data_IF_846523581075
#
_entry.id   IF_846523581075
#
_cell.length_a   1.000
_cell.length_b   1.000
_cell.length_c   1.000
_cell.angle_alpha   90.00
_cell.angle_beta   90.00
_cell.angle_gamma   90.00
#
_symmetry.space_group_name_H-M   'P 1'
#
loop_
_entity.id
_entity.type
_entity.pdbx_description
1 polymer ?
#
# COMPACT_ATOMS: atom_id res chain seq x y z
N UNK A 1 0.14 26.75 1.99
CA UNK A 1 0.05 25.88 0.66
C UNK A 1 1.82 25.67 0.61
N UNK A 2 3.01 26.37 1.50
CA UNK A 2 4.46 25.79 1.18
C UNK A 2 4.67 24.40 1.32
N UNK A 3 3.43 23.78 2.19
CA UNK A 3 3.96 22.27 2.76
C UNK A 3 3.68 21.65 1.83
N UNK A 4 2.15 21.72 0.73
CA UNK A 4 2.03 20.79 -0.42
C UNK A 4 2.84 20.78 -1.14
N UNK A 5 3.32 21.81 -2.16
CA UNK A 5 4.48 22.16 -3.17
C UNK A 5 5.76 20.67 -2.57
N UNK A 6 5.76 20.84 -1.16
CA UNK A 6 7.23 19.87 -0.84
C UNK A 6 6.44 18.05 -1.41
N UNK A 7 5.35 17.68 -1.38
CA UNK A 7 4.64 16.44 -1.58
C UNK A 7 4.15 16.42 -3.31
N UNK A 8 4.38 17.18 -4.25
CA UNK A 8 3.98 17.03 -5.56
C UNK A 8 5.06 16.25 -6.72
N UNK A 9 6.72 16.17 -5.72
CA UNK A 9 7.27 14.88 -6.00
C UNK A 9 6.44 13.25 -5.87
N UNK A 10 5.26 13.31 -4.79
CA UNK A 10 4.96 11.80 -4.76
C UNK A 10 3.60 12.07 -5.76
N UNK A 11 3.39 13.00 -6.35
CA UNK A 11 2.00 12.84 -7.18
C UNK A 11 2.96 12.30 -8.62
N UNK A 12 4.59 12.39 -8.78
CA UNK A 12 4.57 11.99 -10.26
C UNK A 12 5.15 10.83 -10.00
N UNK A 13 5.61 10.19 -8.78
CA UNK A 13 6.06 9.13 -8.93
C UNK A 13 4.71 8.10 -8.21
N UNK A 14 3.53 8.36 -7.89
CA UNK A 14 2.09 8.02 -7.82
C UNK A 14 2.16 7.52 -9.31
N UNK A 15 2.27 8.48 -10.28
CA UNK A 15 1.73 8.85 -12.04
C UNK A 15 2.84 7.43 -12.44
N UNK A 16 4.21 7.78 -12.18
CA UNK A 16 5.06 6.79 -12.90
C UNK A 16 5.01 5.19 -12.02
N UNK A 17 4.20 5.04 -10.74
CA UNK A 17 3.92 3.58 -10.35
C UNK A 17 2.78 2.74 -10.93
N UNK A 18 2.07 3.81 -11.48
CA UNK A 18 1.21 3.62 -12.36
C UNK A 18 1.16 2.26 -13.82
N UNK A 19 2.85 2.73 -14.20
CA UNK A 19 2.79 2.33 -15.56
C UNK A 19 3.18 0.70 -15.09
N UNK A 20 4.03 0.12 -13.81
CA UNK A 20 4.42 -1.35 -13.55
C UNK A 20 3.15 -1.70 -13.19
N UNK A 21 2.55 -1.20 -12.74
CA UNK A 21 0.95 -1.48 -12.13
C UNK A 21 -0.35 -1.86 -13.33
N UNK A 22 -0.27 -0.95 -14.34
CA UNK A 22 -0.74 -1.40 -15.25
C UNK A 22 -0.11 -3.20 -16.21
N UNK A 23 0.93 -2.98 -16.50
CA UNK A 23 2.13 -3.65 -16.80
C UNK A 23 1.54 -5.24 -16.15
N UNK A 24 1.38 -5.28 -14.80
CA UNK A 24 1.14 -6.48 -14.49
C UNK A 24 -0.13 -6.66 -14.57
N UNK A 25 -1.61 -5.96 -14.75
CA UNK A 25 -2.70 -6.00 -14.66
C UNK A 25 -3.47 -6.61 -16.27
N UNK A 26 -2.56 -6.25 -16.96
CA UNK A 26 -2.49 -6.57 -18.58
C UNK A 26 -1.87 -7.62 -19.19
N UNK A 27 -1.18 -7.69 -18.87
CA UNK A 27 -0.27 -8.74 -19.23
C UNK A 27 0.60 -10.28 -18.27
N UNK A 28 -0.08 -10.11 -16.95
CA UNK A 28 0.18 -11.03 -16.43
C UNK A 28 -0.97 -11.67 -15.90
N UNK A 29 -1.67 -12.91 -16.34
CA UNK A 29 -2.15 -13.76 -15.71
C UNK A 29 -2.12 -14.42 -14.15
N UNK A 30 -2.91 -13.68 -13.31
CA UNK A 30 -2.63 -14.03 -12.05
C UNK A 30 -3.40 -15.65 -11.68
N UNK A 31 -3.22 -16.51 -12.33
CA UNK A 31 -3.29 -17.81 -12.14
C UNK A 31 -1.93 -18.40 -12.53
N UNK A 32 -1.06 -18.03 -13.46
CA UNK A 32 -0.30 -18.65 -13.70
C UNK A 32 0.99 -18.67 -13.26
N UNK A 33 1.88 -19.26 -12.14
CA UNK A 33 3.09 -18.98 -11.89
C UNK A 33 3.81 -18.26 -12.77
N UNK A 34 4.41 -17.34 -12.30
CA UNK A 34 5.65 -16.78 -12.99
C UNK A 34 7.18 -17.51 -12.59
N UNK A 35 7.49 -18.27 -13.63
CA UNK A 35 8.76 -19.02 -13.46
C UNK A 35 10.26 -17.72 -13.31
N UNK A 36 10.75 -17.29 -12.47
CA UNK A 36 11.47 -16.23 -12.19
C UNK A 36 12.77 -16.98 -11.93
N UNK A 37 13.94 -17.34 -13.02
CA UNK A 37 15.46 -18.29 -13.47
C UNK A 37 15.11 -19.49 -12.19
N UNK A 38 14.51 -20.00 -11.37
CA UNK A 38 14.41 -21.33 -10.73
C UNK A 38 13.45 -21.08 -9.84
N UNK A 39 12.43 -20.29 -9.24
CA UNK A 39 12.05 -20.03 -8.52
C UNK A 39 10.32 -19.84 -8.75
N UNK A 40 9.15 -20.41 -8.44
CA UNK A 40 8.10 -20.21 -8.64
C UNK A 40 7.34 -19.44 -7.76
N UNK A 41 7.37 -18.08 -8.33
CA UNK A 41 6.96 -16.65 -7.33
C UNK A 41 4.98 -16.56 -7.86
N UNK A 42 4.43 -16.63 -7.09
CA UNK A 42 2.94 -16.02 -6.95
C UNK A 42 2.88 -14.65 -7.18
N UNK A 43 2.13 -14.11 -8.72
CA UNK A 43 2.05 -12.64 -9.40
C UNK A 43 1.83 -11.66 -8.13
N UNK A 44 0.70 -12.44 -7.89
CA UNK A 44 -0.10 -11.74 -6.34
C UNK A 44 0.80 -10.59 -5.39
N UNK A 45 2.32 -11.39 -4.99
CA UNK A 45 3.08 -10.69 -4.53
C UNK A 45 3.94 -9.54 -4.95
N UNK A 46 3.96 -9.20 -6.45
CA UNK A 46 4.58 -8.33 -7.27
C UNK A 46 3.87 -7.29 -7.42
N UNK A 47 2.52 -7.67 -7.77
CA UNK A 47 1.18 -7.07 -7.73
C UNK A 47 0.59 -6.24 -6.26
N UNK A 48 1.12 -6.52 -5.16
CA UNK A 48 0.30 -6.08 -3.58
C UNK A 48 1.65 -5.23 -3.50
N UNK A 49 2.76 -5.88 -3.97
CA UNK A 49 4.13 -4.56 -3.70
C UNK A 49 3.43 -3.58 -4.26
N UNK A 50 3.41 -3.82 -5.72
CA UNK A 50 3.65 -2.28 -6.55
C UNK A 50 2.30 -1.54 -6.31
N UNK A 51 1.42 -2.16 -6.12
CA UNK A 51 0.02 -1.50 -5.30
C UNK A 51 0.22 -0.96 -4.12
N UNK A 52 0.67 -1.15 -2.92
CA UNK A 52 1.50 -0.81 -2.34
C UNK A 52 2.38 0.31 -2.08
N UNK A 53 3.14 0.18 -3.26
CA UNK A 53 3.86 1.33 -3.28
C UNK A 53 2.71 2.99 -3.94
N UNK A 54 2.36 2.29 -5.28
CA UNK A 54 1.38 3.33 -5.89
C UNK A 54 0.41 4.08 -4.46
N UNK A 55 -0.12 2.86 -3.88
CA UNK A 55 -1.12 3.88 -2.81
C UNK A 55 0.07 4.62 -1.67
N UNK A 56 1.26 3.78 -0.93
CA UNK A 56 1.75 4.41 -0.42
C UNK A 56 1.95 6.27 -0.87
N UNK A 57 2.46 6.48 -2.05
CA UNK A 57 2.60 7.44 -3.06
C UNK A 57 1.25 8.89 -2.77
N UNK A 58 0.37 8.09 -3.32
CA UNK A 58 -1.00 8.40 -3.44
C UNK A 58 -1.37 9.63 -1.84
N UNK A 59 -1.55 8.53 -1.18
CA UNK A 59 -2.03 8.74 0.35
C UNK A 59 -0.82 9.74 1.11
N UNK A 60 0.34 9.28 0.64
CA UNK A 60 1.68 10.51 1.19
C UNK A 60 1.07 12.00 0.60
N UNK A 61 0.58 12.00 -0.63
CA UNK A 61 0.48 13.42 -1.38
C UNK A 61 -0.66 13.76 -0.60
N UNK A 62 -1.72 13.22 -0.27
CA UNK A 62 -3.45 13.30 0.19
C UNK A 62 -3.07 14.05 1.54
N UNK A 63 -2.44 13.41 2.63
CA UNK A 63 -1.85 13.54 3.65
C UNK A 63 -0.97 14.35 3.89
N UNK A 64 -0.38 15.13 3.02
CA UNK A 64 0.91 15.60 3.19
C UNK A 64 1.47 15.23 3.73
N UNK A 65 1.73 13.91 4.15
CA UNK A 65 2.50 13.31 5.49
C UNK A 65 2.73 11.99 5.23
N UNK A 66 3.95 11.49 4.64
CA UNK A 66 4.78 10.23 5.05
C UNK A 66 4.10 9.18 5.82
N UNK A 67 4.31 9.17 6.57
CA UNK A 67 3.62 8.41 7.77
C UNK A 67 2.50 7.79 7.66
N UNK A 68 1.39 8.91 8.01
CA UNK A 68 0.23 8.74 7.82
C UNK A 68 -0.40 7.88 6.18
N UNK A 69 0.58 8.13 5.58
CA UNK A 69 0.43 7.80 3.87
C UNK A 69 1.00 6.21 3.98
N UNK A 70 2.23 5.81 4.63
CA UNK A 70 2.26 4.64 4.70
C UNK A 70 1.28 3.89 5.37
N UNK A 71 0.90 4.20 6.42
CA UNK A 71 -0.12 3.83 7.76
C UNK A 71 -1.51 3.23 6.82
N UNK A 72 -2.27 4.99 6.00
CA UNK A 72 -3.20 4.13 4.77
C UNK A 72 -3.02 2.88 4.18
N UNK A 73 -1.70 3.18 3.55
CA UNK A 73 -1.40 2.21 2.47
C UNK A 73 -1.18 0.05 2.91
N UNK A 74 -0.91 0.35 3.89
CA UNK A 74 -0.63 -0.88 4.59
C UNK A 74 -2.47 -1.08 4.79
N UNK A 75 -3.27 -0.32 5.51
CA UNK A 75 -4.14 -0.33 6.06
C UNK A 75 -5.10 -1.05 4.66
N UNK A 76 -5.35 -0.31 3.72
CA UNK A 76 -5.75 -0.53 2.32
C UNK A 76 -5.52 -1.85 2.01
N UNK A 77 -4.19 -2.31 1.43
CA UNK A 77 -3.40 -3.72 0.81
C UNK A 77 -3.70 -4.60 1.88
N UNK A 78 -3.46 -4.00 3.32
CA UNK A 78 -3.86 -5.38 4.31
C UNK A 78 -5.44 -5.79 4.07
N UNK A 79 -6.75 -4.99 4.22
CA UNK A 79 -7.65 -5.04 3.45
C UNK A 79 -7.66 -6.31 2.30
N UNK A 80 -7.41 -5.78 1.21
CA UNK A 80 -7.35 -6.62 0.01
C UNK A 80 -6.38 -7.83 -0.15
N UNK A 81 -5.70 -7.96 1.03
CA UNK A 81 -5.22 -9.21 1.34
C UNK A 81 -5.58 -9.74 1.80
N UNK A 82 -6.53 -9.63 2.98
CA UNK A 82 -7.54 -10.55 3.30
C UNK A 82 -8.69 -10.84 2.25
N UNK A 83 -8.69 -9.72 2.15
CA UNK A 83 -9.87 -10.54 0.41
C UNK A 83 -9.55 -11.28 -0.14
N UNK A 84 -8.49 -11.40 -0.55
CA UNK A 84 -7.15 -12.44 -1.75
C UNK A 84 -7.43 -13.35 -1.14
N UNK A 85 -7.28 -13.62 0.30
CA UNK A 85 -7.55 -15.01 1.18
C UNK A 85 -8.70 -15.09 1.53
N UNK A 86 -9.63 -14.84 0.49
CA UNK A 86 -11.27 -15.43 1.64
C UNK A 86 -11.99 -15.11 2.61
N UNK A 87 -10.44 -14.43 4.16
CA UNK A 87 -10.88 -14.04 5.07
C UNK A 87 -12.02 -12.76 4.69
N UNK A 88 -13.40 -12.90 5.12
CA UNK A 88 -14.33 -12.31 5.07
C UNK A 88 -14.70 -11.81 6.24
N UNK A 89 -14.02 -12.29 7.41
CA UNK A 89 -14.77 -11.79 8.49
C UNK A 89 -14.04 -10.14 9.47
N UNK A 90 -15.36 -9.41 9.97
CA UNK A 90 -15.31 -7.99 10.17
C UNK A 90 -14.62 -7.87 11.07
N UNK A 91 -13.57 -9.31 11.90
CA UNK A 91 -13.21 -8.78 13.16
C UNK A 91 -11.65 -8.78 12.64
N UNK A 92 -11.08 -9.24 11.40
CA UNK A 92 -10.36 -8.98 11.00
C UNK A 92 -9.79 -7.94 10.14
N UNK A 93 -10.47 -6.98 10.06
CA UNK A 93 -10.41 -5.46 9.61
C UNK A 93 -10.17 -4.66 10.89
N UNK A 94 -11.44 -4.84 11.62
CA UNK A 94 -11.41 -4.09 12.98
C UNK A 94 -9.90 -4.31 14.07
N UNK A 95 -9.53 -6.02 13.62
CA UNK A 95 -7.93 -5.53 14.25
C UNK A 95 -6.92 -5.06 13.83
N UNK A 96 -6.83 -5.35 12.23
CA UNK A 96 -6.14 -4.34 11.42
C UNK A 96 -6.18 -2.97 11.70
N UNK A 97 -7.14 -2.43 11.76
CA UNK A 97 -7.42 -1.18 12.26
C UNK A 97 -7.20 -0.28 13.32
N UNK A 98 -7.54 -1.11 14.44
CA UNK A 98 -7.16 -1.51 15.63
C UNK A 98 -5.67 -0.87 15.98
N UNK A 99 -4.45 -1.72 15.42
CA UNK A 99 -3.44 -2.10 15.10
C UNK A 99 -2.54 -0.75 14.54
N UNK A 100 -3.49 -0.60 13.47
CA UNK A 100 -2.65 0.90 12.81
C UNK A 100 -3.18 1.98 13.76
N UNK A 101 -4.18 2.36 14.69
CA UNK A 101 -4.86 3.24 15.30
C UNK A 101 -3.36 3.47 16.40
N UNK A 102 -3.21 1.94 17.41
CA UNK A 102 -2.52 2.26 18.48
C UNK A 102 -0.88 2.50 18.23
N UNK A 103 -0.47 2.11 16.47
CA UNK A 103 0.81 2.62 16.10
C UNK A 103 0.89 4.17 15.56
N UNK A 104 -0.04 4.80 14.99
CA UNK A 104 -0.77 6.61 15.32
C UNK A 104 -0.72 7.21 16.57
N UNK A 105 -1.35 6.21 17.23
CA UNK A 105 -1.11 7.20 19.13
C UNK A 105 0.33 6.83 19.66
N UNK A 106 1.14 5.73 19.39
CA UNK A 106 2.08 5.56 19.92
C UNK A 106 2.68 6.52 19.30
N UNK A 107 3.09 6.99 18.04
CA UNK A 107 4.01 8.11 17.46
C UNK A 107 3.85 9.34 18.22
N UNK A 108 2.46 9.47 18.18
CA UNK A 108 1.41 10.88 17.86
C UNK A 108 1.92 11.36 19.65
N UNK A 109 2.06 10.59 20.45
CA UNK A 109 2.87 10.94 21.81
C UNK A 109 4.57 11.15 22.06
N UNK A 110 4.81 10.60 21.22
CA UNK A 110 6.51 11.00 21.05
C UNK A 110 7.05 12.10 20.48
N UNK A 111 5.86 12.52 19.58
CA UNK A 111 6.11 14.38 18.87
C UNK A 111 6.16 15.16 20.12
N UNK A 112 5.70 15.14 21.09
CA UNK A 112 5.14 16.05 22.66
C UNK A 112 6.69 15.97 23.37
N UNK A 113 7.69 15.65 23.70
CA UNK A 113 8.63 15.07 23.96
C UNK A 113 9.72 15.83 22.87
#
# INVERSE_FOLDING_TARGET
MRRQKKFLPFLYLFALSLIPLFGIIFLVNPFEKLELFQSKIDPAIFLFTILFLALFFFFSFLFANKRRGVLASIFVVGLLILRFFEIRSIYHAILLLAIILLIEFLHSKRSLK
#
